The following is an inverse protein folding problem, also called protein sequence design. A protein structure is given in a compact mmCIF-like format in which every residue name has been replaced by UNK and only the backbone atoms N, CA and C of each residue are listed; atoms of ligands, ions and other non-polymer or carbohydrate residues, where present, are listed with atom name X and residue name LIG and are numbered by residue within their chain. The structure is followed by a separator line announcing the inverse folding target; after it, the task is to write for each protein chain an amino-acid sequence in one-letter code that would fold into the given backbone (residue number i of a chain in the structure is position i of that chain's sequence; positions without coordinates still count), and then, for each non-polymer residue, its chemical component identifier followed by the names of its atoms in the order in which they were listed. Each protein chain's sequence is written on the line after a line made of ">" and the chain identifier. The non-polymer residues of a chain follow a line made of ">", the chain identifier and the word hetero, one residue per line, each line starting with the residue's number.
data_IF_029345807275
#
_entry.id   IF_029345807275
#
_cell.length_a   1.000
_cell.length_b   1.000
_cell.length_c   1.000
_cell.angle_alpha   90.00
_cell.angle_beta   90.00
_cell.angle_gamma   90.00
#
_symmetry.space_group_name_H-M   'P 1'
#
loop_
_entity.id
_entity.type
_entity.pdbx_description
1 polymer ?
#
# COMPACT_ATOMS: atom_id res chain seq x y z
N UNK A 1 -18.08 16.36 -11.74
CA UNK A 1 -17.13 17.55 -11.80
C UNK A 1 -15.56 17.82 -11.97
N UNK A 2 -14.94 18.79 -12.51
CA UNK A 2 -13.56 18.71 -12.35
C UNK A 2 -12.60 18.62 -11.45
N UNK A 3 -13.46 19.16 -10.45
CA UNK A 3 -13.31 19.83 -8.78
C UNK A 3 -13.36 18.34 -8.23
N UNK A 4 -14.54 17.26 -8.57
CA UNK A 4 -14.17 16.10 -8.10
C UNK A 4 -13.56 15.06 -8.34
N UNK A 5 -12.95 15.08 -9.53
CA UNK A 5 -12.21 14.78 -9.75
C UNK A 5 -10.59 14.97 -9.26
N UNK A 6 -10.06 16.43 -9.30
CA UNK A 6 -9.07 16.75 -8.27
C UNK A 6 -9.12 15.76 -6.96
N UNK A 7 -10.15 16.48 -6.02
CA UNK A 7 -10.53 15.97 -4.53
C UNK A 7 -10.46 14.67 -4.65
N UNK A 8 -10.65 13.68 -5.29
CA UNK A 8 -10.50 12.07 -5.43
C UNK A 8 -9.20 11.78 -5.90
N UNK A 9 -8.27 12.59 -6.84
CA UNK A 9 -7.02 12.35 -6.69
C UNK A 9 -5.76 12.92 -5.47
N UNK A 10 -6.60 13.99 -5.16
CA UNK A 10 -5.64 14.35 -3.38
C UNK A 10 -5.68 13.24 -2.44
N UNK A 11 -7.32 12.81 -2.35
CA UNK A 11 -7.48 11.64 -1.37
C UNK A 11 -6.28 10.28 -1.62
N UNK A 12 -6.53 9.95 -2.81
CA UNK A 12 -5.59 8.81 -3.28
C UNK A 12 -4.29 8.93 -2.72
N UNK A 13 -3.60 10.36 -3.43
CA UNK A 13 -2.59 9.99 -3.12
C UNK A 13 -2.19 10.80 -1.64
N UNK A 14 -2.82 10.63 -0.89
CA UNK A 14 -2.50 11.06 1.06
C UNK A 14 -2.74 9.50 1.29
N UNK A 15 -3.78 8.85 1.03
CA UNK A 15 -3.93 7.50 1.81
C UNK A 15 -2.53 6.73 1.00
N UNK A 16 -2.25 6.92 -0.24
CA UNK A 16 -0.77 5.70 -0.42
C UNK A 16 0.11 6.30 0.42
N UNK A 17 0.38 7.78 0.39
CA UNK A 17 1.54 8.14 1.24
C UNK A 17 1.45 7.75 2.46
N UNK A 18 0.63 8.15 3.43
CA UNK A 18 0.28 7.02 4.62
C UNK A 18 0.29 5.52 4.41
N UNK A 19 -0.67 5.21 4.04
CA UNK A 19 -0.30 3.66 3.96
C UNK A 19 1.50 3.48 3.52
N UNK A 20 2.00 4.16 2.62
CA UNK A 20 3.81 3.28 2.12
C UNK A 20 4.30 3.90 3.72
N UNK A 21 4.06 4.94 4.34
CA UNK A 21 5.19 5.34 5.54
C UNK A 21 4.68 4.46 6.49
N UNK A 22 3.64 3.84 6.77
CA UNK A 22 3.27 2.91 8.19
C UNK A 22 4.31 1.71 7.97
N UNK A 23 4.42 1.74 6.52
CA UNK A 23 4.75 0.19 6.17
C UNK A 23 5.76 -0.85 7.19
N UNK A 24 7.09 0.18 6.99
CA UNK A 24 8.26 -0.48 8.30
C UNK A 24 7.85 -0.30 9.44
N UNK A 25 6.69 0.15 10.04
CA UNK A 25 6.43 -0.31 11.25
C UNK A 25 4.80 -0.68 11.57
N UNK A 26 4.63 -1.54 10.48
CA UNK A 26 3.76 -2.26 10.43
C UNK A 26 3.99 -3.83 11.64
N UNK A 27 3.23 -4.49 12.59
CA UNK A 27 3.50 -5.36 13.03
C UNK A 27 3.40 -6.68 12.66
N UNK A 28 4.62 -7.69 13.34
CA UNK A 28 4.24 -8.74 12.39
C UNK A 28 3.22 -9.82 12.37
N UNK A 29 2.39 -9.53 12.91
CA UNK A 29 0.99 -9.77 13.35
C UNK A 29 -0.12 -9.48 12.47
N UNK A 30 0.31 -8.32 11.86
CA UNK A 30 -0.62 -7.60 10.46
C UNK A 30 0.16 -8.08 9.34
N UNK A 31 1.33 -8.65 8.83
CA UNK A 31 1.79 -9.41 7.74
C UNK A 31 1.36 -10.55 7.48
N UNK A 32 0.96 -10.86 6.68
CA UNK A 32 0.13 -11.86 5.87
C UNK A 32 0.75 -12.54 4.86
N UNK A 33 1.49 -11.81 4.11
CA UNK A 33 2.41 -12.33 2.88
C UNK A 33 3.22 -13.29 3.38
N UNK A 34 3.81 -14.26 2.58
CA UNK A 34 4.27 -15.41 2.45
C UNK A 34 6.11 -15.29 2.52
N UNK A 35 6.71 -15.07 3.79
CA UNK A 35 8.32 -14.52 4.09
C UNK A 35 8.67 -15.43 5.20
N UNK A 36 9.98 -15.99 5.21
CA UNK A 36 10.65 -16.26 6.39
C UNK A 36 10.28 -15.44 7.68
N UNK A 37 10.46 -13.89 7.28
CA UNK A 37 10.17 -13.00 8.57
C UNK A 37 9.23 -11.87 8.63
N UNK A 38 8.47 -12.29 8.95
CA UNK A 38 6.91 -11.32 8.80
C UNK A 38 7.13 -10.13 8.99
N UNK A 39 7.77 -9.14 8.30
CA UNK A 39 7.99 -7.88 8.21
C UNK A 39 7.83 -6.80 7.16
N UNK A 40 7.96 -5.71 7.31
CA UNK A 40 8.28 -4.78 5.95
C UNK A 40 9.24 -3.40 6.52
N UNK A 41 10.43 -3.84 7.53
CA UNK A 41 11.24 -2.75 7.93
C UNK A 41 12.16 -2.45 6.61
N UNK A 42 12.41 -3.37 5.54
CA UNK A 42 13.42 -3.49 4.81
C UNK A 42 12.84 -2.57 3.42
N UNK A 43 11.26 -2.05 3.65
CA UNK A 43 10.58 -1.44 2.28
C UNK A 43 10.78 0.05 2.60
N UNK A 44 11.72 0.45 1.85
CA UNK A 44 11.84 2.26 1.78
C UNK A 44 10.68 3.24 1.72
N UNK A 45 10.45 3.59 2.40
CA UNK A 45 9.32 5.37 2.57
C UNK A 45 9.48 6.30 1.56
N UNK A 46 8.80 6.53 0.44
CA UNK A 46 9.60 7.42 -0.41
C UNK A 46 8.97 8.77 0.57
N UNK A 47 10.18 9.44 -0.07
CA UNK A 47 10.37 10.87 1.25
C UNK A 47 9.83 12.16 -0.30
N UNK A 48 9.70 11.71 -1.63
CA UNK A 48 10.09 12.55 -2.35
C UNK A 48 8.76 12.56 -3.19
N UNK A 49 7.79 13.36 -3.98
CA UNK A 49 6.69 13.15 -4.45
C UNK A 49 6.82 12.46 -5.76
N UNK A 50 8.07 12.51 -6.38
CA UNK A 50 8.30 11.91 -7.67
C UNK A 50 8.65 10.56 -7.47
N UNK A 51 8.62 10.25 -5.99
CA UNK A 51 9.07 8.42 -5.64
C UNK A 51 7.55 7.95 -5.49
N UNK A 52 7.19 8.92 -4.62
CA UNK A 52 5.46 8.41 -4.42
C UNK A 52 4.66 7.91 -5.45
N UNK A 53 4.85 9.29 -6.66
CA UNK A 53 4.20 8.85 -7.89
C UNK A 53 4.87 7.50 -8.69
N UNK A 54 6.33 7.44 -8.47
CA UNK A 54 6.98 5.94 -8.69
C UNK A 54 6.51 4.69 -8.35
N UNK A 55 6.31 4.43 -6.83
CA UNK A 55 5.33 3.43 -6.27
C UNK A 55 3.76 3.53 -6.85
N UNK A 56 3.19 4.42 -6.97
CA UNK A 56 1.98 4.75 -7.57
C UNK A 56 1.71 3.67 -8.59
N UNK A 57 2.50 4.00 -9.39
CA UNK A 57 2.65 3.42 -10.91
C UNK A 57 3.04 1.98 -10.84
N UNK A 58 3.79 1.91 -9.50
CA UNK A 58 4.76 -0.17 -9.88
C UNK A 58 3.25 -0.47 -9.06
N UNK A 59 2.38 -0.15 -8.11
CA UNK A 59 1.31 -0.71 -7.02
C UNK A 59 0.47 -0.75 -8.95
N UNK A 60 -0.06 0.09 -9.66
CA UNK A 60 -1.21 -0.59 -10.66
C UNK A 60 -0.03 -1.70 -12.09
N UNK A 61 1.08 -1.25 -12.20
CA UNK A 61 1.58 -1.85 -13.30
C UNK A 61 1.41 -3.50 -12.87
N UNK A 62 1.46 -4.14 -10.99
CA UNK A 62 1.75 -5.31 -10.63
C UNK A 62 0.36 -5.73 -10.56
N UNK A 63 -0.91 -4.83 -9.90
CA UNK A 63 -2.28 -5.76 -10.16
C UNK A 63 -2.76 -5.48 -11.48
N UNK A 64 -2.50 -4.53 -12.30
CA UNK A 64 -2.76 -5.53 -13.77
C UNK A 64 -1.77 -7.14 -14.19
N UNK A 65 -0.73 -7.16 -13.93
CA UNK A 65 -0.06 -8.01 -14.04
C UNK A 65 -0.38 -9.26 -13.34
N UNK A 66 -1.29 -9.54 -12.58
CA UNK A 66 -1.75 -10.30 -11.83
C UNK A 66 -3.11 -10.54 -12.15
N UNK A 67 -3.79 -10.14 -12.84
CA UNK A 67 -4.87 -10.39 -14.06
C UNK A 67 -4.25 -11.19 -14.70
N UNK A 68 -2.87 -10.92 -15.66
CA UNK A 68 -3.05 -11.86 -16.71
C UNK A 68 -1.35 -12.92 -16.55
N UNK A 69 -0.62 -12.98 -15.55
CA UNK A 69 0.12 -13.31 -15.46
C UNK A 69 0.06 -14.54 -14.21
N UNK A 70 1.14 -15.84 -14.12
CA UNK A 70 0.82 -16.77 -12.71
C UNK A 70 1.33 -15.49 -11.47
N UNK A 71 1.55 -15.73 -10.73
CA UNK A 71 2.09 -15.11 -9.18
C UNK A 71 3.66 -15.35 -9.88
N UNK A 72 3.70 -16.29 -9.96
CA UNK A 72 5.06 -17.35 -10.06
C UNK A 72 6.21 -16.29 -11.35
N UNK A 73 5.75 -15.56 -11.81
CA UNK A 73 6.08 -14.59 -13.11
C UNK A 73 6.57 -13.14 -13.22
N UNK A 74 6.14 -12.57 -11.92
CA UNK A 74 6.08 -11.48 -11.36
C UNK A 74 7.23 -11.01 -10.44
N UNK A 75 7.52 -10.53 -10.53
CA UNK A 75 8.98 -9.65 -9.67
C UNK A 75 8.44 -10.02 -8.36
N UNK A 76 9.07 -10.74 -7.30
CA UNK A 76 8.61 -11.05 -6.35
C UNK A 76 9.11 -9.82 -5.50
N UNK A 77 9.84 -8.63 -5.52
CA UNK A 77 10.26 -7.64 -5.10
C UNK A 77 8.75 -6.15 -5.14
N UNK A 78 8.82 -6.10 -6.48
CA UNK A 78 7.65 -5.08 -6.38
C UNK A 78 5.99 -5.90 -5.83
N UNK A 79 6.01 -7.35 -6.45
CA UNK A 79 4.97 -8.44 -5.78
C UNK A 79 4.64 -7.88 -4.22
N UNK A 80 5.63 -8.12 -3.02
CA UNK A 80 5.75 -7.87 -1.93
C UNK A 80 5.28 -6.84 -1.48
N UNK A 81 5.93 -5.41 -2.32
CA UNK A 81 5.38 -4.32 -1.82
C UNK A 81 3.93 -4.03 -2.42
N UNK A 82 3.39 -4.44 -3.37
CA UNK A 82 2.27 -3.92 -3.58
C UNK A 82 1.23 -4.78 -2.46
N UNK A 83 1.74 -6.30 -2.30
CA UNK A 83 1.09 -6.70 -1.19
C UNK A 83 0.94 -5.93 -0.20
N UNK A 84 2.03 -5.82 0.24
CA UNK A 84 2.64 -4.79 1.87
C UNK A 84 1.76 -3.47 1.98
N UNK A 85 1.21 -2.86 0.55
CA UNK A 85 0.59 -1.94 0.58
C UNK A 85 -0.85 -1.96 0.98
N UNK A 86 -1.76 -2.99 0.30
CA UNK A 86 -2.93 -3.32 1.19
C UNK A 86 -3.00 -4.07 2.59
N UNK A 87 -1.87 -4.72 2.60
CA UNK A 87 -1.64 -4.68 4.11
C UNK A 87 -1.73 -3.41 5.42
N UNK A 88 -0.92 -2.71 4.56
CA UNK A 88 -0.68 -1.34 5.53
C UNK A 88 -2.09 -0.88 5.68
N UNK A 89 -2.53 -0.54 4.34
CA UNK A 89 -4.42 0.19 4.38
C UNK A 89 -5.35 -0.74 5.46
N UNK A 90 -5.48 -1.75 4.88
CA UNK A 90 -6.12 -2.25 5.91
C UNK A 90 -6.20 -2.43 7.37
N UNK A 91 -4.94 -2.57 7.46
CA UNK A 91 -4.46 -2.14 9.23
C UNK A 91 -5.06 -0.91 10.18
N UNK A 92 -4.40 0.20 8.90
CA UNK A 92 -4.96 1.63 9.17
C UNK A 92 -6.31 1.42 9.51
N UNK A 93 -7.35 1.34 8.20
CA UNK A 93 -8.57 1.05 8.22
C UNK A 93 -8.69 0.12 9.88
N UNK A 94 -8.75 -0.80 9.95
CA UNK A 94 -9.00 -1.86 11.27
C UNK A 94 -8.87 -1.15 12.85
N UNK A 95 -7.17 -0.40 12.66
CA UNK A 95 -7.08 0.31 14.00
C UNK A 95 -7.35 1.99 14.05
N UNK A 96 -7.81 2.34 13.23
CA UNK A 96 -7.68 3.63 13.53
C UNK A 96 -8.96 4.52 12.33
N UNK A 97 -9.49 4.06 11.03
CA UNK A 97 -10.87 4.30 10.81
C UNK A 97 -11.91 3.84 11.81
N UNK A 98 -12.14 2.41 11.92
CA UNK A 98 -13.18 1.73 12.50
C UNK A 98 -13.00 2.12 13.83
N UNK A 99 -12.51 2.03 14.79
CA UNK A 99 -12.67 2.36 15.87
C UNK A 99 -13.29 4.18 16.33
N UNK A 100 -12.48 4.79 15.33
CA UNK A 100 -13.14 6.53 14.97
C UNK A 100 -14.90 6.61 14.62
N UNK A 101 -15.28 5.66 13.65
CA UNK A 101 -16.70 5.81 13.35
C UNK A 101 -17.25 5.34 14.38
N UNK A 102 -16.68 3.48 14.93
CA UNK A 102 -17.60 3.05 16.25
C UNK A 102 -17.80 4.05 17.22
N UNK A 103 -17.17 5.35 17.28
CA UNK A 103 -17.31 6.45 18.50
C UNK A 103 -18.20 7.24 18.08
N UNK A 104 -18.55 7.61 16.79
CA UNK A 104 -19.74 8.47 16.22
C UNK A 104 -20.80 7.92 16.82
#
# INVERSE_FOLDING_TARGET
>A
DQLDTLNQQLVFYNHALVALAVLPRLPAEAVTFPQRRPSYHDVSVPVLPGELLARIEELEQIIYQTEIKSIRDIDYGSFRRTYAFFEASSWLVKHHLKPMLDEL
#
